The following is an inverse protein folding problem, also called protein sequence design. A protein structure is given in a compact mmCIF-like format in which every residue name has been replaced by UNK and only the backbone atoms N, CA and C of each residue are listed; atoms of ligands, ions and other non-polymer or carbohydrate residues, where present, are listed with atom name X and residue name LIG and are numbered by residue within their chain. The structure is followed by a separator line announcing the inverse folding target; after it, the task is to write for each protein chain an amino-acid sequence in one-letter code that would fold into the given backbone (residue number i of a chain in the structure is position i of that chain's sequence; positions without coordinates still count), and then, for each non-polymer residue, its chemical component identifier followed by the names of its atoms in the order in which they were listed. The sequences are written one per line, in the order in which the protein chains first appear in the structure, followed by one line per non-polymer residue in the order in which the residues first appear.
data_IF_463109406766
#
_entry.id   IF_463109406766
#
_cell.length_a   1.000
_cell.length_b   1.000
_cell.length_c   1.000
_cell.angle_alpha   90.00
_cell.angle_beta   90.00
_cell.angle_gamma   90.00
#
_symmetry.space_group_name_H-M   'P 1'
#
loop_
_entity.id
_entity.type
_entity.pdbx_description
1 polymer ?
#
# COMPACT_ATOMS: atom_id res chain seq x y z
N UNK A 1 9.12 -17.10 -3.50
CA UNK A 1 7.90 -17.38 -2.58
C UNK A 1 6.82 -16.87 -3.21
N UNK A 2 6.20 -17.84 -2.85
CA UNK A 2 4.87 -18.01 -3.76
C UNK A 2 3.42 -17.94 -2.47
N UNK A 3 3.40 -16.13 -2.04
CA UNK A 3 2.15 -15.91 -1.42
C UNK A 3 1.50 -14.61 -1.97
N UNK A 4 0.72 -14.96 -2.96
CA UNK A 4 -0.14 -14.18 -3.93
C UNK A 4 -1.74 -14.50 -4.33
N UNK A 5 -2.01 -15.80 -3.72
CA UNK A 5 -3.25 -15.95 -4.20
C UNK A 5 -4.24 -15.63 -3.24
N UNK A 6 -4.57 -15.32 -2.21
CA UNK A 6 -6.13 -15.73 -1.12
C UNK A 6 -6.61 -14.15 -1.12
N UNK A 7 -5.46 -13.32 -0.94
CA UNK A 7 -5.44 -11.68 -0.74
C UNK A 7 -6.01 -11.09 -2.06
N UNK A 8 -4.95 -11.46 -3.30
CA UNK A 8 -5.59 -10.81 -4.35
C UNK A 8 -6.94 -11.48 -5.00
N UNK A 9 -7.19 -12.70 -5.06
CA UNK A 9 -8.73 -13.37 -5.21
C UNK A 9 -9.96 -12.90 -4.60
N UNK A 10 -9.75 -12.46 -3.06
CA UNK A 10 -10.45 -11.88 -2.04
C UNK A 10 -10.47 -10.37 -2.86
N UNK A 11 -9.71 -9.81 -2.75
CA UNK A 11 -9.41 -7.78 -3.25
C UNK A 11 -10.20 -7.98 -4.67
N UNK A 12 -10.20 -9.30 -5.37
CA UNK A 12 -11.10 -9.15 -7.18
C UNK A 12 -12.18 -9.58 -7.13
N UNK A 13 -12.90 -10.65 -6.22
CA UNK A 13 -13.95 -11.11 -6.21
C UNK A 13 -14.70 -9.75 -5.11
N UNK A 14 -14.47 -9.43 -4.26
CA UNK A 14 -15.24 -8.41 -3.58
C UNK A 14 -14.81 -6.84 -3.20
N UNK A 15 -14.02 -6.38 -4.20
CA UNK A 15 -13.51 -5.13 -3.96
C UNK A 15 -12.98 -4.40 -3.08
N UNK A 16 -12.43 -3.55 -3.62
CA UNK A 16 -11.55 -2.29 -2.03
C UNK A 16 -12.76 -2.20 -1.13
N UNK A 17 -13.72 -1.86 -1.41
CA UNK A 17 -14.56 -1.24 -0.25
C UNK A 17 -15.32 -2.30 0.77
N UNK A 18 -14.94 -3.55 0.17
CA UNK A 18 -15.44 -5.02 1.11
C UNK A 18 -14.63 -5.13 1.85
N UNK A 19 -13.40 -5.30 1.05
CA UNK A 19 -11.42 -5.18 1.63
C UNK A 19 -11.57 -4.59 2.77
N UNK A 20 -11.67 -3.47 2.76
CA UNK A 20 -11.65 -2.53 3.82
C UNK A 20 -12.94 -2.87 5.04
N UNK A 21 -13.74 -2.83 4.73
CA UNK A 21 -14.75 -3.43 5.91
C UNK A 21 -14.18 -4.76 6.63
N UNK A 22 -14.35 -5.73 6.02
CA UNK A 22 -13.24 -7.21 6.44
C UNK A 22 -12.67 -7.10 7.66
N UNK A 23 -11.49 -6.18 7.13
CA UNK A 23 -9.87 -6.16 7.64
C UNK A 23 -10.49 -5.02 9.00
N UNK A 24 -11.64 -4.21 8.81
CA UNK A 24 -11.85 -3.30 10.02
C UNK A 24 -12.59 -4.09 11.19
N UNK A 25 -13.40 -5.01 10.29
CA UNK A 25 -13.68 -6.20 11.63
C UNK A 25 -12.89 -6.80 12.26
N UNK A 26 -12.03 -7.44 11.65
CA UNK A 26 -10.87 -8.24 12.23
C UNK A 26 -10.14 -7.70 13.41
N UNK A 27 -10.12 -6.18 13.41
CA UNK A 27 -9.20 -5.13 13.38
C UNK A 27 -9.79 -5.12 14.89
N UNK A 28 -11.24 -5.04 15.04
CA UNK A 28 -12.45 -4.96 16.06
C UNK A 28 -12.74 -6.14 16.99
N UNK A 29 -12.13 -7.15 16.35
CA UNK A 29 -12.21 -8.06 17.37
C UNK A 29 -11.11 -8.74 17.43
N UNK A 30 -9.83 -8.27 17.47
CA UNK A 30 -8.81 -8.38 18.29
C UNK A 30 -7.95 -9.72 17.84
N UNK A 31 -8.69 -10.36 16.71
CA UNK A 31 -8.29 -11.98 16.05
C UNK A 31 -8.10 -11.95 14.85
N UNK A 32 -6.83 -11.01 14.27
CA UNK A 32 -6.43 -10.71 13.21
C UNK A 32 -5.83 -12.14 12.42
N UNK A 33 -5.86 -12.59 11.53
CA UNK A 33 -5.27 -13.63 10.68
C UNK A 33 -4.40 -13.14 9.97
N UNK A 34 -3.23 -14.11 9.91
CA UNK A 34 -1.57 -13.88 8.89
C UNK A 34 -2.37 -13.34 7.80
N UNK A 35 -3.30 -13.59 7.00
CA UNK A 35 -3.89 -13.43 5.52
C UNK A 35 -4.80 -12.07 5.70
N UNK A 36 -5.24 -11.90 6.58
CA UNK A 36 -5.97 -10.81 7.10
C UNK A 36 -5.04 -9.34 7.08
N UNK A 37 -3.80 -9.65 7.62
CA UNK A 37 -2.51 -9.00 7.50
C UNK A 37 -2.30 -8.55 6.23
N UNK A 38 -1.96 -9.38 5.25
CA UNK A 38 -1.67 -9.26 3.83
C UNK A 38 -2.79 -8.25 3.05
N UNK A 39 -4.07 -8.83 3.57
CA UNK A 39 -5.43 -8.15 3.09
C UNK A 39 -5.32 -6.51 3.17
N UNK A 40 -4.90 -6.06 4.69
CA UNK A 40 -4.75 -4.88 5.17
C UNK A 40 -3.81 -4.29 4.22
N UNK A 41 -2.42 -4.85 4.13
CA UNK A 41 -1.34 -3.94 3.34
C UNK A 41 -1.78 -3.89 1.80
N UNK A 42 -3.01 -4.82 1.54
CA UNK A 42 -3.49 -4.76 0.49
C UNK A 42 -3.94 -3.12 -0.27
N UNK A 43 -4.76 -3.21 0.92
CA UNK A 43 -6.02 -1.97 1.42
C UNK A 43 -4.91 -0.99 0.97
N UNK A 44 -4.04 -0.68 2.54
CA UNK A 44 -3.55 0.06 2.19
C UNK A 44 -2.37 0.60 0.96
N UNK A 45 -2.10 0.22 0.38
CA UNK A 45 -1.38 -0.28 -1.07
C UNK A 45 -2.28 0.71 -1.98
N UNK A 46 -3.39 0.33 -1.90
CA UNK A 46 -4.45 0.84 -2.89
C UNK A 46 -5.01 2.15 -2.28
N UNK A 47 -5.33 2.40 -1.01
CA UNK A 47 -5.60 3.93 -1.34
C UNK A 47 -4.21 4.64 -0.88
N UNK A 48 -3.08 4.27 -0.72
CA UNK A 48 -2.18 4.93 -0.96
C UNK A 48 -1.79 5.74 -2.50
N UNK A 49 -1.85 4.31 -3.68
CA UNK A 49 -1.94 4.92 -4.59
C UNK A 49 -3.11 5.78 -5.53
N UNK A 50 -4.43 5.49 -4.80
CA UNK A 50 -5.56 6.35 -4.90
C UNK A 50 -5.11 7.71 -4.57
N UNK A 51 -4.95 7.91 -3.41
CA UNK A 51 -4.56 9.35 -2.95
C UNK A 51 -3.07 9.94 -4.14
N UNK A 52 -2.33 9.13 -4.06
CA UNK A 52 -1.47 9.79 -4.96
C UNK A 52 -2.11 10.03 -6.83
N UNK A 53 -3.51 9.88 -6.76
CA UNK A 53 -3.57 9.91 -8.46
C UNK A 53 -3.42 9.16 -9.64
N UNK A 54 -3.27 7.67 -8.88
CA UNK A 54 -3.46 6.42 -9.40
C UNK A 54 -1.83 6.18 -9.52
N UNK A 55 -1.65 4.88 -10.08
CA UNK A 55 -0.40 3.60 -10.39
C UNK A 55 0.73 4.77 -11.10
N UNK A 56 0.38 5.20 -11.87
CA UNK A 56 1.37 6.13 -12.68
C UNK A 56 2.01 7.21 -12.32
N UNK A 57 1.08 7.83 -11.44
CA UNK A 57 1.45 9.39 -10.69
C UNK A 57 2.22 8.55 -9.38
N UNK A 58 1.88 7.43 -8.57
CA UNK A 58 2.59 6.80 -7.56
C UNK A 58 4.10 6.52 -8.07
N UNK A 59 4.23 6.02 -9.06
CA UNK A 59 5.71 5.44 -9.73
C UNK A 59 6.34 6.58 -10.44
N UNK A 60 5.60 7.22 -10.51
CA UNK A 60 6.95 9.24 -10.88
C UNK A 60 7.33 9.61 -9.34
N UNK A 61 6.73 9.59 -8.89
CA UNK A 61 7.22 9.87 -7.09
C UNK A 61 8.62 8.84 -7.04
N UNK A 62 8.43 7.91 -7.21
CA UNK A 62 9.80 6.92 -7.33
C UNK A 62 10.92 7.07 -7.92
N UNK A 63 10.61 8.21 -8.87
CA UNK A 63 11.71 8.92 -9.84
C UNK A 63 11.84 10.51 -9.69
N UNK A 64 13.04 11.20 -9.15
CA UNK A 64 13.06 12.60 -9.10
C UNK A 64 13.78 12.62 -10.07
N UNK A 65 13.57 14.00 -10.49
CA UNK A 65 13.98 14.52 -11.90
C UNK A 65 15.69 14.77 -11.75
N UNK A 66 16.04 15.27 -10.28
CA UNK A 66 17.83 15.55 -10.50
C UNK A 66 18.14 14.21 -9.77
N UNK A 67 19.00 12.92 -10.31
CA UNK A 67 19.67 12.48 -10.01
C UNK A 67 19.93 12.09 -8.65
N UNK A 68 18.70 11.89 -7.55
CA UNK A 68 18.94 11.49 -6.48
C UNK A 68 17.68 10.27 -6.35
N UNK A 69 17.68 9.09 -5.61
CA UNK A 69 16.87 8.59 -5.39
C UNK A 69 15.45 8.83 -5.01
N UNK A 70 14.74 8.69 -5.68
CA UNK A 70 13.32 9.54 -5.40
C UNK A 70 12.46 9.33 -4.16
N UNK A 71 11.52 9.29 -3.73
CA UNK A 71 11.11 8.57 -2.39
C UNK A 71 10.56 7.40 -2.80
N UNK A 72 11.04 7.22 -1.34
CA UNK A 72 10.96 4.86 -0.92
C UNK A 72 10.12 4.52 -0.25
N UNK A 73 9.40 5.43 0.55
CA UNK A 73 8.20 5.40 1.82
C UNK A 73 7.85 7.03 1.91
N UNK A 74 6.09 6.84 2.31
CA UNK A 74 5.28 7.67 2.28
C UNK A 74 4.31 6.97 3.49
N UNK A 75 3.96 8.49 4.34
CA UNK A 75 2.95 8.17 5.37
C UNK A 75 1.81 9.38 5.42
N UNK A 76 0.85 9.02 5.93
CA UNK A 76 -0.11 10.20 5.73
C UNK A 76 0.21 10.66 7.33
N UNK A 77 0.26 11.91 7.45
CA UNK A 77 0.39 12.66 8.50
C UNK A 77 -0.60 13.13 9.19
N UNK A 78 -0.89 13.11 10.63
CA UNK A 78 -2.51 13.32 11.18
C UNK A 78 -2.65 14.29 10.80
N UNK A 79 -2.09 15.53 10.07
CA UNK A 79 -2.80 16.70 9.51
C UNK A 79 -3.61 16.44 8.16
N UNK A 80 -3.68 15.14 7.20
CA UNK A 80 -3.89 15.03 6.31
C UNK A 80 -3.39 14.85 5.35
N UNK A 81 -1.67 14.91 5.40
CA UNK A 81 -1.16 15.55 4.64
C UNK A 81 -0.41 14.31 4.04
N UNK A 82 0.80 14.01 2.95
CA UNK A 82 0.87 12.81 2.62
C UNK A 82 3.07 13.69 3.13
N UNK A 83 3.57 12.73 3.95
CA UNK A 83 4.74 12.86 4.02
C UNK A 83 5.60 11.85 3.43
N UNK A 84 6.59 12.25 2.06
CA UNK A 84 7.35 11.53 1.51
C UNK A 84 8.89 11.35 2.10
N UNK A 85 9.43 10.07 2.05
CA UNK A 85 10.57 9.56 2.20
C UNK A 85 11.49 9.05 1.71
N UNK A 86 13.09 9.46 1.72
CA UNK A 86 14.20 8.82 0.89
C UNK A 86 14.77 8.60 2.10
N UNK A 87 15.72 7.33 1.18
CA UNK A 87 16.79 6.37 1.96
C UNK A 87 17.52 7.29 2.62
N UNK A 88 17.51 7.93 2.69
CA UNK A 88 18.80 9.12 3.31
C UNK A 88 18.33 9.43 4.90
N UNK A 89 16.84 9.07 5.13
CA UNK A 89 16.31 9.04 6.40
C UNK A 89 16.72 7.67 7.45
N UNK A 90 17.73 8.29 8.13
CA UNK A 90 18.03 7.36 9.49
C UNK A 90 16.95 6.86 10.13
N UNK A 91 15.84 6.91 10.16
CA UNK A 91 14.18 6.70 10.67
C UNK A 91 13.07 6.55 9.87
N UNK A 92 12.47 5.06 9.34
CA UNK A 92 11.37 5.19 8.75
C UNK A 92 10.43 5.11 9.73
N UNK A 93 9.27 5.83 10.10
CA UNK A 93 7.95 5.57 10.70
C UNK A 93 7.56 4.22 10.72
N UNK A 94 7.33 3.25 11.56
CA UNK A 94 6.59 2.20 11.43
C UNK A 94 5.07 2.17 10.66
N UNK A 95 4.39 2.97 10.68
CA UNK A 95 3.40 3.88 9.85
C UNK A 95 3.70 3.97 8.32
N UNK A 96 5.08 4.06 7.64
CA UNK A 96 5.30 4.57 6.44
C UNK A 96 4.69 2.70 5.47
N UNK A 97 4.69 3.50 4.29
CA UNK A 97 4.63 2.55 3.32
C UNK A 97 5.38 2.65 2.44
N UNK A 98 6.44 1.69 1.87
CA UNK A 98 6.66 1.50 0.92
C UNK A 98 6.50 1.83 -0.60
N UNK A 99 6.68 3.17 -1.28
CA UNK A 99 5.84 3.34 -2.91
C UNK A 99 5.97 2.34 -3.69
N UNK A 100 7.06 1.82 -3.30
CA UNK A 100 7.52 0.47 -4.32
C UNK A 100 6.42 -0.62 -3.91
N UNK A 101 6.51 -0.99 -3.05
CA UNK A 101 6.09 -2.33 -2.25
C UNK A 101 4.35 -2.16 -2.92
N UNK A 102 3.40 -1.18 -2.56
CA UNK A 102 2.37 -0.40 -2.95
C UNK A 102 2.59 -0.59 -4.39
N UNK A 103 3.12 0.12 -5.12
CA UNK A 103 2.87 0.03 -6.75
C UNK A 103 3.01 -1.13 -7.27
N UNK A 104 3.69 -2.18 -7.07
CA UNK A 104 4.01 -3.65 -7.36
C UNK A 104 2.88 -4.72 -6.56
N UNK A 105 2.35 -4.24 -5.44
CA UNK A 105 1.09 -4.99 -5.03
C UNK A 105 -0.05 -4.68 -6.28
N UNK A 106 -0.48 -3.13 -6.40
CA UNK A 106 -1.82 -3.15 -7.08
C UNK A 106 -1.24 -3.19 -8.55
N UNK A 107 0.10 -3.59 -9.27
CA UNK A 107 0.62 -4.14 -10.36
C UNK A 107 0.12 -5.51 -11.11
N UNK A 108 0.41 -6.35 -9.66
CA UNK A 108 0.25 -7.51 -9.35
C UNK A 108 -1.45 -7.82 -9.30
N UNK A 109 -2.03 -6.96 -8.58
CA UNK A 109 -3.47 -7.44 -8.74
C UNK A 109 -4.64 -6.80 -10.27
N UNK A 110 -3.72 -5.91 -10.73
CA UNK A 110 -4.22 -5.81 -12.16
C UNK A 110 -3.94 -6.71 -13.36
N UNK A 111 -2.82 -6.86 -12.83
CA UNK A 111 -2.04 -8.36 -13.89
C UNK A 111 -2.47 -9.79 -13.43
N UNK A 112 -2.97 -9.87 -12.10
CA UNK A 112 -3.66 -11.37 -12.19
C UNK A 112 -5.12 -11.16 -12.96
N UNK A 113 -5.13 -12.28 -13.79
CA UNK A 113 -6.10 -12.72 -14.72
C UNK A 113 -7.18 -13.63 -13.75
#
# INVERSE_FOLDING_TARGET
MLIVKEECAFFKEWGLEYSRQYVAIGESDGDILPWELRLQKLVDSHDLVEGLGGLERAKLNLISSDRRLGYTHVYLHANGRYCFLDDYVDYIPDCAISIKSATQAISNIESCK
#
